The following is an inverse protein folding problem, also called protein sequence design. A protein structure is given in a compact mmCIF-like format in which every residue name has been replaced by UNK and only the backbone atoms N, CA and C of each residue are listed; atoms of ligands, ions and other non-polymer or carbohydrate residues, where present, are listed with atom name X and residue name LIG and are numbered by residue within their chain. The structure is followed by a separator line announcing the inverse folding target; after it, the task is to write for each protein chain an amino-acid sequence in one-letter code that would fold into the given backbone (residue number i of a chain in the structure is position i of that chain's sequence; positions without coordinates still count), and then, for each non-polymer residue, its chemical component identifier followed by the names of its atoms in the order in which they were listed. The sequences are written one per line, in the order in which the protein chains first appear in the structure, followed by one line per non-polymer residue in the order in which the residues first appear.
data_IF_988129082138
#
_entry.id   IF_988129082138
#
_cell.length_a   1.000
_cell.length_b   1.000
_cell.length_c   1.000
_cell.angle_alpha   90.00
_cell.angle_beta   90.00
_cell.angle_gamma   90.00
#
_symmetry.space_group_name_H-M   'P 1'
#
loop_
_entity.id
_entity.type
_entity.pdbx_description
1 polymer ?
#
# COMPACT_ATOMS: atom_id res chain seq x y z
N UNK A 1 11.74 2.82 26.95
CA UNK A 1 10.54 3.55 27.03
C UNK A 1 8.99 2.57 26.60
N UNK A 2 8.67 3.49 27.53
CA UNK A 2 6.86 2.88 27.43
C UNK A 2 5.77 3.13 26.38
N UNK A 3 5.53 2.33 25.60
CA UNK A 3 5.00 2.53 24.18
C UNK A 3 3.73 1.62 24.32
N UNK A 4 2.84 2.26 23.36
CA UNK A 4 1.86 2.01 22.88
C UNK A 4 2.05 2.04 21.28
N UNK A 5 1.56 0.87 20.57
CA UNK A 5 1.61 0.74 18.99
C UNK A 5 0.27 0.06 18.46
N UNK A 6 -0.19 1.11 17.49
CA UNK A 6 -1.44 0.95 16.56
C UNK A 6 -1.39 0.68 15.58
N UNK A 7 -1.64 -0.31 15.17
CA UNK A 7 -1.67 -0.70 13.78
C UNK A 7 -2.42 -2.37 13.08
N UNK A 8 -2.45 -2.55 11.87
CA UNK A 8 -3.15 -3.54 11.75
C UNK A 8 -2.71 -4.76 10.05
N UNK A 9 -2.32 -4.13 9.49
CA UNK A 9 -1.35 -4.57 8.16
C UNK A 9 -0.46 -5.17 8.20
N UNK A 10 0.64 -6.10 7.66
CA UNK A 10 1.69 -6.80 7.25
C UNK A 10 2.79 -5.71 7.74
N UNK A 11 2.56 -4.82 7.04
CA UNK A 11 3.39 -3.41 7.03
C UNK A 11 3.53 -2.80 8.66
N UNK A 12 2.69 -2.88 9.57
CA UNK A 12 2.77 -2.33 10.68
C UNK A 12 2.99 -3.24 11.86
N UNK A 13 3.12 -5.05 11.59
CA UNK A 13 3.48 -6.05 12.48
C UNK A 13 5.22 -5.53 11.87
N UNK A 14 5.51 -5.43 10.92
CA UNK A 14 7.16 -5.25 10.58
C UNK A 14 8.07 -3.90 11.76
N UNK A 15 7.30 -3.01 11.71
CA UNK A 15 7.32 -2.44 12.94
C UNK A 15 7.29 -2.29 14.29
N UNK A 16 6.16 -3.61 13.92
CA UNK A 16 6.06 -3.85 15.71
C UNK A 16 6.97 -4.61 16.46
N UNK A 17 7.50 -5.84 15.29
CA UNK A 17 8.61 -6.39 15.55
C UNK A 17 9.74 -6.13 15.57
N UNK A 18 10.09 -4.89 15.17
CA UNK A 18 11.58 -4.23 15.47
C UNK A 18 11.55 -3.59 16.40
N UNK A 19 10.67 -2.69 17.09
CA UNK A 19 10.15 -2.57 18.03
C UNK A 19 10.10 -3.49 19.55
N UNK A 20 10.14 -4.78 19.24
CA UNK A 20 9.95 -5.47 20.22
C UNK A 20 11.15 -5.97 20.39
N UNK A 21 12.27 -6.25 19.35
CA UNK A 21 13.57 -6.72 19.34
C UNK A 21 14.29 -5.66 19.75
N UNK A 22 14.32 -4.29 19.30
CA UNK A 22 14.94 -3.09 20.16
C UNK A 22 15.14 -3.02 21.70
N UNK A 23 13.93 -3.99 22.34
CA UNK A 23 13.94 -3.99 23.74
C UNK A 23 12.99 -2.49 23.92
N UNK A 24 12.05 -2.21 23.79
CA UNK A 24 11.48 -1.29 23.89
C UNK A 24 10.29 -2.04 24.62
N UNK A 25 9.26 -0.96 25.99
CA UNK A 25 8.15 -1.49 26.12
C UNK A 25 6.88 -1.48 25.67
N UNK A 26 6.25 -2.49 25.19
CA UNK A 26 5.15 -2.38 24.63
C UNK A 26 4.08 -2.44 25.43
N UNK A 27 3.66 -1.56 26.00
CA UNK A 27 2.28 -1.89 27.00
C UNK A 27 1.11 -2.10 26.61
N UNK A 28 0.30 -1.60 25.62
CA UNK A 28 -0.33 -1.85 24.78
C UNK A 28 -0.96 -2.17 23.05
N UNK A 29 -1.30 -3.14 22.66
CA UNK A 29 -1.75 -2.63 21.46
C UNK A 29 -2.73 -2.74 20.71
N UNK A 30 -2.96 -1.48 19.96
CA UNK A 30 -3.88 -1.67 19.47
C UNK A 30 -4.15 -1.53 17.49
N UNK A 31 -5.29 -2.63 17.34
CA UNK A 31 -5.58 -3.01 16.24
C UNK A 31 -6.81 -3.33 15.62
N UNK A 32 -7.49 -3.16 14.85
CA UNK A 32 -8.84 -3.27 14.37
C UNK A 32 -9.05 -4.13 14.75
N UNK A 33 -10.74 -4.67 15.10
CA UNK A 33 -11.33 -5.42 15.22
C UNK A 33 -11.19 -6.70 13.97
N UNK A 34 -11.19 -7.83 14.03
CA UNK A 34 -10.86 -9.10 13.63
C UNK A 34 -11.76 -9.03 12.34
N UNK A 35 -11.81 -9.37 11.24
CA UNK A 35 -12.59 -9.22 10.19
C UNK A 35 -12.50 -10.70 9.31
N UNK A 36 -14.03 -10.63 8.92
CA UNK A 36 -13.87 -12.11 8.00
C UNK A 36 -13.08 -12.37 6.77
N UNK A 37 -11.84 -12.79 6.31
CA UNK A 37 -10.99 -12.77 5.42
C UNK A 37 -10.93 -13.77 4.49
N UNK A 38 -10.14 -14.18 3.08
CA UNK A 38 -10.23 -15.37 2.26
C UNK A 38 -11.55 -16.05 1.60
N UNK A 39 -11.02 -17.44 1.46
CA UNK A 39 -11.85 -18.08 0.67
C UNK A 39 -12.68 -19.02 2.12
N UNK A 40 -13.77 -18.23 2.04
CA UNK A 40 -14.46 -18.75 3.25
C UNK A 40 -14.89 -17.89 4.54
N UNK A 41 -14.51 -16.66 4.26
CA UNK A 41 -14.77 -15.77 5.20
C UNK A 41 -14.90 -15.89 6.36
N UNK A 42 -13.65 -16.46 7.09
CA UNK A 42 -13.50 -16.77 8.57
C UNK A 42 -12.75 -15.17 9.28
N UNK A 43 -13.61 -15.29 10.34
CA UNK A 43 -12.72 -14.21 10.96
C UNK A 43 -11.61 -14.08 11.31
N UNK A 44 -10.45 -13.24 10.84
CA UNK A 44 -8.96 -14.00 10.97
C UNK A 44 -8.44 -12.74 11.71
N UNK A 45 -7.57 -13.10 12.44
CA UNK A 45 -6.86 -11.93 13.17
C UNK A 45 -6.09 -11.47 12.29
N UNK A 46 -6.09 -9.47 12.61
CA UNK A 46 -4.97 -9.11 11.86
C UNK A 46 -3.58 -9.71 12.14
N UNK A 47 -2.30 -9.49 11.29
CA UNK A 47 -0.90 -9.76 11.57
C UNK A 47 -0.77 -8.98 12.77
N UNK A 48 -0.94 -7.78 12.93
CA UNK A 48 -0.03 -7.16 14.27
C UNK A 48 -1.07 -7.87 15.35
N UNK A 49 -2.24 -8.12 15.74
CA UNK A 49 -2.71 -9.42 16.69
C UNK A 49 -2.08 -10.03 16.49
N UNK A 50 -2.01 -10.98 15.51
CA UNK A 50 -0.89 -12.41 15.66
C UNK A 50 0.00 -12.07 16.39
N UNK A 51 0.92 -11.04 15.89
CA UNK A 51 2.31 -10.71 16.33
C UNK A 51 2.13 -10.33 17.87
N UNK A 52 1.68 -9.61 18.55
CA UNK A 52 1.37 -9.11 19.78
C UNK A 52 0.53 -10.49 20.53
N UNK A 53 0.17 -10.99 20.52
CA UNK A 53 -0.81 -12.97 21.33
C UNK A 53 0.73 -13.89 21.10
N UNK A 54 1.53 -13.54 20.17
CA UNK A 54 2.87 -13.84 20.09
C UNK A 54 3.89 -13.99 20.91
N UNK A 55 3.66 -12.95 21.58
CA UNK A 55 4.99 -11.87 22.35
C UNK A 55 3.98 -11.75 23.85
N UNK A 56 3.00 -12.23 24.12
CA UNK A 56 1.70 -11.89 25.24
C UNK A 56 1.71 -10.52 25.06
N UNK A 57 1.45 -9.87 24.38
CA UNK A 57 1.30 -8.43 25.00
C UNK A 57 -0.58 -8.19 25.29
N UNK A 58 -0.74 -7.00 25.36
CA UNK A 58 -2.00 -6.67 25.65
C UNK A 58 -2.76 -6.44 24.01
N UNK A 59 -4.03 -6.78 23.81
CA UNK A 59 -4.69 -5.97 22.91
C UNK A 59 -5.71 -5.59 23.18
N UNK A 60 -6.15 -4.29 22.63
CA UNK A 60 -7.15 -3.83 22.39
C UNK A 60 -7.77 -3.60 20.77
N UNK A 61 -8.95 -3.53 20.74
CA UNK A 61 -9.61 -3.28 19.12
C UNK A 61 -10.82 -2.79 19.30
N UNK A 62 -10.75 -1.51 19.56
CA UNK A 62 -11.76 -0.43 19.58
C UNK A 62 -12.64 -0.73 18.11
N UNK A 63 -14.03 -0.31 17.86
CA UNK A 63 -14.74 0.08 16.67
C UNK A 63 -13.53 1.35 16.32
N UNK A 64 -13.66 2.27 17.42
CA UNK A 64 -14.16 3.89 16.95
C UNK A 64 -13.12 4.10 18.39
N UNK A 65 -12.44 5.26 18.65
CA UNK A 65 -11.65 5.87 20.03
C UNK A 65 -12.71 7.38 20.25
N UNK A 66 -13.97 7.29 19.86
CA UNK A 66 -14.53 8.53 20.45
C UNK A 66 -15.04 8.96 21.38
N UNK A 67 -15.47 7.68 22.30
CA UNK A 67 -15.67 7.84 23.54
C UNK A 67 -14.74 7.88 24.64
N UNK A 68 -15.43 8.58 25.92
CA UNK A 68 -14.28 8.44 27.14
C UNK A 68 -14.16 6.90 27.31
N UNK A 69 -15.03 6.19 27.25
CA UNK A 69 -15.06 4.92 27.72
C UNK A 69 -14.33 4.01 26.85
N UNK A 70 -14.40 4.39 25.66
CA UNK A 70 -13.37 3.47 24.16
C UNK A 70 -12.48 4.33 24.83
N UNK A 71 -11.61 5.59 25.43
CA UNK A 71 -10.10 5.98 25.71
C UNK A 71 -9.78 5.63 26.48
N UNK A 72 -10.62 5.17 27.88
CA UNK A 72 -9.73 4.77 29.28
C UNK A 72 -8.27 3.68 29.10
N UNK A 73 -9.03 2.52 28.47
CA UNK A 73 -7.90 2.03 27.80
C UNK A 73 -6.73 2.18 27.93
N UNK A 74 -6.73 3.18 26.61
CA UNK A 74 -5.65 4.04 26.17
C UNK A 74 -4.91 4.77 27.32
N UNK A 75 -6.00 6.21 27.82
CA UNK A 75 -5.68 6.80 29.40
C UNK A 75 -4.70 6.08 29.95
N UNK A 76 -5.13 5.11 30.49
CA UNK A 76 -4.72 3.96 31.55
C UNK A 76 -3.02 3.92 31.73
N UNK A 77 -2.48 3.38 30.46
CA UNK A 77 -1.93 3.02 30.20
C UNK A 77 -0.39 4.19 30.80
N UNK A 78 -0.91 5.64 30.57
CA UNK A 78 0.22 6.58 30.72
C UNK A 78 1.56 6.58 29.68
N UNK A 79 1.32 5.91 28.29
CA UNK A 79 2.81 5.61 27.32
C UNK A 79 3.27 7.00 27.50
N UNK A 80 4.36 7.09 27.37
CA UNK A 80 5.28 8.67 26.69
C UNK A 80 5.15 8.13 25.40
N UNK A 81 4.71 7.61 24.03
CA UNK A 81 5.17 8.11 22.95
C UNK A 81 3.73 6.97 22.18
N UNK A 82 3.21 7.17 21.72
CA UNK A 82 2.07 6.15 20.67
C UNK A 82 2.72 6.06 19.31
N UNK A 83 3.44 5.03 18.85
CA UNK A 83 3.51 4.81 17.42
C UNK A 83 2.40 4.37 16.78
N UNK A 84 2.27 4.86 15.65
CA UNK A 84 0.94 4.55 14.59
C UNK A 84 1.20 3.90 12.96
N UNK A 85 1.10 2.86 12.52
CA UNK A 85 1.53 2.34 11.29
C UNK A 85 0.67 2.14 10.59
N UNK A 86 -0.59 2.65 9.33
CA UNK A 86 -1.28 1.72 9.25
C UNK A 86 -2.69 1.19 10.03
N UNK A 87 -3.18 1.93 10.80
CA UNK A 87 -4.36 1.39 11.78
C UNK A 87 -5.68 1.55 11.31
N UNK A 88 -6.07 2.45 10.41
CA UNK A 88 -6.70 2.96 9.72
C UNK A 88 -8.36 3.35 10.74
N UNK A 89 -8.41 3.65 12.14
CA UNK A 89 -8.81 4.74 12.49
C UNK A 89 -8.39 5.77 12.75
N UNK A 90 -9.36 6.88 13.32
CA UNK A 90 -8.78 8.08 13.18
C UNK A 90 -8.67 8.45 14.67
N UNK A 91 -7.23 8.89 14.86
CA UNK A 91 -7.51 9.00 16.45
C UNK A 91 -8.09 10.81 16.63
N UNK A 92 -8.82 10.88 17.95
CA UNK A 92 -8.96 11.91 18.12
C UNK A 92 -7.94 13.04 18.53
N UNK A 93 -8.40 14.10 19.01
CA UNK A 93 -7.51 15.04 19.31
C UNK A 93 -6.82 14.43 20.83
N UNK A 94 -8.13 14.25 21.79
CA UNK A 94 -7.96 13.54 23.08
C UNK A 94 -7.03 12.39 23.34
N UNK A 95 -6.92 11.36 22.16
CA UNK A 95 -5.97 10.44 22.40
C UNK A 95 -4.34 10.89 21.63
N UNK A 96 -4.31 11.86 21.12
CA UNK A 96 -3.17 12.34 20.77
C UNK A 96 -2.59 13.02 21.32
N UNK A 97 -3.22 13.75 22.41
CA UNK A 97 -2.87 14.10 23.76
C UNK A 97 -2.13 13.00 24.92
N UNK A 98 -2.54 12.17 24.46
CA UNK A 98 -2.50 11.13 25.47
C UNK A 98 -0.78 10.80 26.42
N UNK A 99 -0.19 10.34 25.07
CA UNK A 99 1.35 10.52 25.16
C UNK A 99 1.82 11.52 25.84
N UNK A 100 2.75 11.66 26.30
CA UNK A 100 3.91 12.87 26.88
C UNK A 100 4.38 13.31 25.31
N UNK A 101 5.10 12.38 24.89
CA UNK A 101 5.76 12.85 23.67
C UNK A 101 4.78 12.90 22.11
N UNK A 102 3.33 12.21 22.38
CA UNK A 102 2.56 12.54 21.56
C UNK A 102 2.74 11.15 20.71
N UNK A 103 1.97 11.17 19.31
CA UNK A 103 1.94 10.40 18.43
C UNK A 103 2.58 10.46 17.21
N UNK A 104 3.55 9.10 16.99
CA UNK A 104 4.42 9.38 15.75
C UNK A 104 3.70 8.16 14.40
N UNK A 105 3.77 8.92 13.31
CA UNK A 105 3.35 7.82 12.55
C UNK A 105 4.25 7.68 11.36
N UNK A 106 3.99 6.26 11.02
CA UNK A 106 4.98 5.51 10.31
C UNK A 106 4.07 5.74 8.85
N UNK A 107 4.42 6.71 8.22
CA UNK A 107 4.11 7.01 6.83
C UNK A 107 4.88 6.52 5.55
N UNK A 108 4.25 5.89 4.65
CA UNK A 108 4.64 5.46 3.57
C UNK A 108 4.76 5.98 2.12
N UNK A 109 5.30 7.21 2.61
CA UNK A 109 5.56 7.66 1.21
C UNK A 109 6.37 9.28 1.82
N UNK A 110 7.22 9.93 1.13
CA UNK A 110 7.84 11.01 0.94
C UNK A 110 7.31 12.20 0.82
N UNK A 111 6.63 12.98 2.50
CA UNK A 111 5.67 13.89 2.37
C UNK A 111 6.26 15.53 1.97
N UNK A 112 5.77 16.58 1.47
CA UNK A 112 4.41 16.27 2.01
C UNK A 112 3.62 15.47 0.29
N UNK A 113 4.05 14.40 -0.44
CA UNK A 113 3.61 13.60 -1.54
C UNK A 113 3.10 12.85 -0.66
N UNK A 114 1.89 12.42 -1.80
CA UNK A 114 1.10 10.99 -1.23
C UNK A 114 0.15 10.93 0.25
N UNK A 115 -0.25 12.26 0.85
CA UNK A 115 -1.05 12.40 2.37
C UNK A 115 -1.91 10.84 1.43
N UNK A 116 -2.37 10.37 2.78
CA UNK A 116 -3.38 9.56 2.56
C UNK A 116 -3.74 8.10 2.27
N UNK A 117 -4.33 7.62 1.72
CA UNK A 117 -4.62 6.03 1.91
C UNK A 117 -3.69 5.05 0.93
N UNK A 118 -3.46 5.00 0.12
CA UNK A 118 -2.88 4.09 -0.93
C UNK A 118 -1.78 4.94 -1.61
N UNK A 119 -0.22 5.50 -1.07
CA UNK A 119 0.63 6.32 -1.02
C UNK A 119 1.59 5.32 -2.16
N UNK A 120 1.87 3.82 -1.75
CA UNK A 120 2.59 2.86 -2.55
C UNK A 120 1.86 3.15 -3.86
N UNK A 121 0.79 2.22 -3.88
CA UNK A 121 0.30 2.44 -5.55
C UNK A 121 0.09 3.92 -6.42
N UNK A 122 0.12 4.55 -5.45
CA UNK A 122 -0.14 6.07 -6.29
C UNK A 122 1.47 7.04 -7.12
N UNK A 123 2.48 6.36 -6.13
CA UNK A 123 3.68 6.68 -6.57
C UNK A 123 4.08 5.70 -7.41
N UNK A 124 3.83 4.53 -7.90
CA UNK A 124 3.88 3.58 -8.70
C UNK A 124 3.10 4.43 -10.19
N UNK A 125 1.73 4.66 -9.95
CA UNK A 125 0.88 4.91 -10.80
C UNK A 125 1.36 5.73 -11.74
N UNK A 126 2.33 6.92 -11.11
CA UNK A 126 2.38 8.20 -10.98
C UNK A 126 3.97 8.19 -11.84
N UNK A 127 4.65 7.25 -11.63
CA UNK A 127 5.98 6.78 -12.40
C UNK A 127 6.57 7.73 -11.72
N UNK A 128 6.80 7.77 -10.29
CA UNK A 128 7.58 8.45 -9.38
C UNK A 128 8.80 7.39 -9.83
N UNK A 129 10.36 7.99 -9.41
CA UNK A 129 11.57 7.08 -9.32
C UNK A 129 11.88 6.93 -8.17
N UNK A 130 11.47 7.19 -6.81
CA UNK A 130 11.88 6.97 -5.44
C UNK A 130 10.57 7.57 -4.87
N UNK A 131 10.31 6.74 -3.64
CA UNK A 131 9.08 6.75 -2.77
C UNK A 131 9.90 7.04 -1.01
N UNK A 132 9.35 6.69 -0.16
CA UNK A 132 9.82 6.42 0.77
C UNK A 132 8.95 6.25 2.41
N UNK A 133 9.83 6.25 3.27
CA UNK A 133 9.28 6.20 4.66
C UNK A 133 9.57 7.76 5.29
N UNK A 134 7.91 8.47 5.62
CA UNK A 134 8.31 9.30 6.48
C UNK A 134 7.60 9.28 7.92
N UNK A 135 8.88 9.61 8.74
CA UNK A 135 8.18 9.42 10.45
C UNK A 135 7.73 10.81 10.77
N UNK A 136 6.56 11.14 10.83
CA UNK A 136 5.95 12.23 11.38
C UNK A 136 5.47 12.56 12.51
N UNK A 137 5.23 13.80 13.44
CA UNK A 137 4.22 14.09 14.32
C UNK A 137 2.81 14.00 14.09
N UNK A 138 1.97 13.22 14.82
CA UNK A 138 0.46 13.05 14.55
C UNK A 138 -0.04 14.74 14.90
N UNK A 139 -1.02 15.17 13.92
CA UNK A 139 -2.23 16.26 14.24
C UNK A 139 -3.26 16.06 13.94
N UNK A 140 -4.04 16.99 14.33
CA UNK A 140 -5.46 16.51 13.88
C UNK A 140 -6.19 16.30 12.30
N UNK A 141 -4.93 16.79 11.61
CA UNK A 141 -5.36 16.64 9.75
C UNK A 141 -4.91 15.20 9.10
N UNK A 142 -5.01 15.20 8.26
CA UNK A 142 -5.06 13.92 7.77
C UNK A 142 -3.21 14.02 7.24
N UNK A 143 -2.54 13.27 7.68
CA UNK A 143 -1.01 13.27 7.30
C UNK A 143 -0.76 14.91 7.37
N UNK A 144 -1.16 15.51 7.84
CA UNK A 144 -0.22 17.09 7.54
C UNK A 144 0.73 17.54 8.76
N UNK A 145 0.80 16.36 9.85
CA UNK A 145 1.76 17.17 10.90
C UNK A 145 3.47 17.25 10.84
N UNK A 146 3.82 17.86 12.01
CA UNK A 146 5.32 18.36 11.38
C UNK A 146 6.18 16.40 10.85
N UNK A 147 7.05 16.87 9.85
CA UNK A 147 8.07 15.73 9.95
C UNK A 147 9.33 15.43 10.57
N UNK A 148 10.12 14.20 11.49
CA UNK A 148 11.17 14.06 12.11
C UNK A 148 11.99 13.76 11.32
N UNK A 149 11.37 13.01 10.22
CA UNK A 149 12.66 11.68 9.44
C UNK A 149 12.23 11.66 8.07
N UNK A 150 13.10 11.29 6.90
CA UNK A 150 12.75 11.05 5.91
C UNK A 150 13.68 9.90 5.61
N UNK A 151 13.30 9.02 4.77
CA UNK A 151 13.83 7.19 4.48
C UNK A 151 13.95 7.13 2.88
N UNK A 152 14.39 7.51 1.87
CA UNK A 152 13.98 7.43 0.72
C UNK A 152 14.26 6.19 0.31
N UNK A 153 13.28 5.69 -0.78
CA UNK A 153 13.52 4.04 -1.53
C UNK A 153 13.07 3.93 -2.82
N UNK A 154 14.01 3.94 -3.13
CA UNK A 154 14.21 3.67 -4.57
C UNK A 154 12.81 2.75 -5.79
N UNK A 155 12.28 3.12 -6.50
CA UNK A 155 10.93 2.61 -6.79
C UNK A 155 11.87 1.68 -8.35
N UNK A 156 11.98 0.45 -8.19
CA UNK A 156 12.62 -0.11 -9.70
C UNK A 156 11.65 -0.01 -10.80
N UNK A 157 12.40 -0.30 -12.50
CA UNK A 157 11.33 -0.53 -12.73
C UNK A 157 10.37 -2.10 -13.06
N UNK A 158 10.87 -2.78 -12.52
CA UNK A 158 10.08 -3.96 -12.05
C UNK A 158 8.98 -4.17 -10.96
N UNK A 159 9.25 -3.21 -9.95
CA UNK A 159 8.22 -3.28 -8.68
C UNK A 159 7.23 -2.98 -8.96
N UNK A 160 6.24 -3.72 -8.25
CA UNK A 160 5.05 -3.86 -7.79
C UNK A 160 4.78 -2.95 -6.48
N UNK A 161 3.58 -3.26 -6.54
CA UNK A 161 2.66 -2.80 -4.95
C UNK A 161 3.34 -3.27 -4.06
N UNK A 162 3.13 -5.16 -4.03
CA UNK A 162 3.77 -5.70 -3.27
C UNK A 162 4.59 -5.97 -2.85
N UNK A 163 6.22 -5.73 -3.92
CA UNK A 163 7.34 -5.42 -4.03
C UNK A 163 8.02 -4.51 -3.27
N UNK A 164 7.46 -2.91 -3.78
CA UNK A 164 7.30 -2.35 -2.89
C UNK A 164 6.78 -1.33 -1.41
N UNK A 165 5.82 -2.47 -1.48
CA UNK A 165 5.21 -2.55 0.23
C UNK A 165 5.97 -3.12 1.28
N UNK A 166 6.76 -4.33 0.94
CA UNK A 166 8.02 -5.18 1.66
C UNK A 166 9.06 -4.48 1.73
N UNK A 167 9.63 -3.81 0.78
CA UNK A 167 10.93 -2.47 1.01
C UNK A 167 10.56 -2.08 1.98
N UNK A 168 9.29 -1.38 1.41
CA UNK A 168 8.78 0.10 2.84
C UNK A 168 8.27 -0.59 4.20
N UNK A 169 8.07 -1.50 4.37
CA UNK A 169 7.65 -2.11 5.88
C UNK A 169 9.21 -2.12 6.15
N UNK A 170 9.92 -2.75 5.73
CA UNK A 170 11.54 -2.89 5.90
C UNK A 170 12.09 -1.44 6.89
N UNK A 171 11.69 -0.80 5.25
CA UNK A 171 12.66 0.54 5.63
C UNK A 171 11.46 1.14 6.83
N UNK A 172 10.59 1.26 7.09
CA UNK A 172 9.87 1.70 8.05
C UNK A 172 9.79 1.11 9.79
N UNK A 173 10.14 -0.41 9.55
CA UNK A 173 10.70 -1.06 10.91
C UNK A 173 11.64 -0.13 11.32
N UNK A 174 12.84 -0.24 10.39
CA UNK A 174 13.99 0.53 10.84
C UNK A 174 13.89 2.28 11.37
N UNK A 175 13.61 2.72 10.47
CA UNK A 175 13.13 4.45 10.88
C UNK A 175 12.61 4.86 12.27
N UNK A 176 11.70 4.04 12.57
CA UNK A 176 11.03 4.08 13.71
C UNK A 176 11.66 3.82 14.96
N UNK A 177 12.77 2.92 14.88
CA UNK A 177 13.88 2.55 16.10
C UNK A 177 14.72 3.46 16.06
N UNK A 178 15.43 3.93 14.87
CA UNK A 178 16.06 5.43 14.70
C UNK A 178 15.48 6.39 15.37
N UNK A 179 14.47 6.85 15.13
CA UNK A 179 13.60 7.63 15.50
C UNK A 179 13.58 8.06 16.92
N UNK A 180 13.42 7.10 17.53
CA UNK A 180 12.84 6.11 19.20
C UNK A 180 14.22 6.86 19.70
N UNK A 181 15.17 6.50 19.35
CA UNK A 181 16.83 6.45 19.81
C UNK A 181 17.32 8.18 19.92
N UNK A 182 16.71 8.82 18.71
CA UNK A 182 17.03 10.18 18.45
C UNK A 182 15.76 11.19 19.39
N UNK A 183 14.81 10.77 19.87
CA UNK A 183 13.20 11.18 19.45
C UNK A 183 13.61 12.81 20.30
N UNK A 184 14.07 13.49 21.18
CA UNK A 184 13.88 14.57 21.78
C UNK A 184 15.00 15.58 20.90
N UNK A 185 15.90 14.92 19.94
CA UNK A 185 16.53 16.05 19.46
C UNK A 185 15.65 16.39 17.79
N UNK A 186 15.19 14.72 17.40
CA UNK A 186 14.34 14.95 16.18
C UNK A 186 12.94 15.90 16.40
N UNK A 187 12.36 15.86 17.51
CA UNK A 187 11.08 17.08 17.80
C UNK A 187 11.81 18.18 18.07
N UNK A 188 12.85 18.23 18.49
CA UNK A 188 13.28 19.90 18.60
C UNK A 188 13.56 20.46 17.05
N UNK A 189 14.11 19.37 16.12
CA UNK A 189 14.42 19.91 14.71
C UNK A 189 13.24 19.77 14.01
N UNK A 190 11.80 19.53 14.18
CA UNK A 190 10.71 18.97 13.26
C UNK A 190 10.54 20.10 12.35
N UNK A 191 10.27 19.32 11.19
CA UNK A 191 10.04 20.85 10.39
C UNK A 191 8.74 20.29 9.53
N UNK A 192 7.78 21.91 9.49
CA UNK A 192 6.73 21.69 9.07
C UNK A 192 6.49 21.61 7.42
N UNK A 193 5.92 20.50 7.26
CA UNK A 193 5.15 19.87 5.61
C UNK A 193 5.15 21.56 4.63
N UNK A 194 5.86 21.57 3.97
CA UNK A 194 5.74 22.33 2.89
C UNK A 194 4.25 22.71 2.14
N UNK A 195 4.24 23.80 1.92
CA UNK A 195 3.07 23.81 1.18
C UNK A 195 2.90 23.24 -0.39
N UNK A 196 4.12 23.33 -0.77
CA UNK A 196 4.24 23.17 -1.88
C UNK A 196 4.72 21.50 -2.69
N UNK A 197 4.21 20.69 -3.46
CA UNK A 197 4.52 18.91 -3.50
C UNK A 197 3.51 18.53 -2.90
N UNK A 198 2.47 19.26 -2.15
CA UNK A 198 1.20 18.56 -1.36
C UNK A 198 0.39 17.88 -2.73
N UNK A 199 0.76 16.47 -2.53
CA UNK A 199 -0.43 15.27 -3.12
C UNK A 199 -1.65 14.29 -2.26
N UNK A 200 -2.43 13.82 -2.68
CA UNK A 200 -3.15 13.42 -2.09
C UNK A 200 -2.96 11.36 -2.66
N UNK A 201 -2.71 10.72 -2.32
CA UNK A 201 -2.79 9.50 -2.40
C UNK A 201 -4.53 8.89 -1.95
N UNK A 202 -5.34 8.88 -3.06
CA UNK A 202 -6.71 9.06 -3.05
C UNK A 202 -7.22 7.08 -2.29
N UNK A 203 -8.02 6.64 -1.71
CA UNK A 203 -8.01 5.06 -1.35
C UNK A 203 -8.37 4.64 -2.88
N UNK A 204 -7.93 3.64 -3.42
CA UNK A 204 -8.18 2.65 -4.64
C UNK A 204 -9.48 2.50 -4.43
N UNK A 205 -10.22 2.90 -5.86
CA UNK A 205 -11.96 2.29 -6.44
C UNK A 205 -11.39 1.19 -7.21
N UNK A 206 -12.81 0.10 -7.15
CA UNK A 206 -12.62 -1.29 -7.71
C UNK A 206 -12.74 -0.58 -9.39
N UNK A 207 -13.58 0.26 -9.35
CA UNK A 207 -13.70 0.99 -11.15
C UNK A 207 -12.36 1.38 -11.69
N UNK A 208 -11.51 1.81 -10.98
CA UNK A 208 -9.88 1.90 -11.84
C UNK A 208 -9.21 0.76 -12.21
N UNK A 209 -9.98 -0.37 -11.86
CA UNK A 209 -9.26 -1.21 -12.39
C UNK A 209 -9.18 -2.12 -13.46
N UNK A 210 -10.30 -1.10 -14.55
CA UNK A 210 -10.28 -1.12 -15.72
C UNK A 210 -9.07 -0.55 -16.81
N UNK A 211 -9.03 -1.49 -17.56
CA UNK A 211 -7.90 -1.00 -18.77
C UNK A 211 -8.41 -0.14 -20.17
N UNK A 212 -8.33 0.92 -20.10
CA UNK A 212 -8.40 1.91 -20.78
C UNK A 212 -7.48 2.24 -21.73
N UNK A 213 -7.07 0.89 -23.04
CA UNK A 213 -6.31 1.14 -24.23
C UNK A 213 -5.79 1.99 -24.84
N UNK A 214 -6.62 3.35 -24.32
CA UNK A 214 -5.93 4.66 -25.11
C UNK A 214 -4.93 5.19 -24.46
N UNK A 215 -4.42 4.50 -23.33
CA UNK A 215 -3.17 5.13 -22.65
C UNK A 215 -2.08 4.34 -23.07
N UNK A 216 -0.97 5.33 -23.00
CA UNK A 216 0.34 4.42 -23.37
C UNK A 216 0.58 3.33 -22.72
N UNK A 217 1.76 2.52 -23.62
CA UNK A 217 1.82 0.83 -22.55
C UNK A 217 2.83 1.15 -21.46
N UNK A 218 3.47 2.34 -21.11
CA UNK A 218 3.92 2.92 -20.07
C UNK A 218 2.99 3.12 -19.37
N UNK A 219 1.90 3.80 -19.37
CA UNK A 219 1.37 3.94 -18.50
C UNK A 219 0.31 2.94 -17.58
N UNK A 220 0.19 2.06 -18.84
CA UNK A 220 -0.75 0.50 -18.50
C UNK A 220 0.16 -0.13 -17.53
N UNK A 221 1.60 -0.05 -18.10
CA UNK A 221 2.74 -0.98 -17.41
C UNK A 221 2.68 -1.00 -15.84
N UNK A 222 2.64 0.88 -15.65
CA UNK A 222 2.70 1.15 -14.41
C UNK A 222 1.85 0.30 -13.63
N UNK A 223 0.13 0.96 -13.95
CA UNK A 223 -1.30 0.71 -13.90
C UNK A 223 -1.30 -0.97 -13.26
N UNK A 224 -0.63 -1.58 -13.68
CA UNK A 224 -0.80 -3.51 -13.85
C UNK A 224 -0.06 -3.61 -12.79
N UNK A 225 1.44 -2.68 -12.50
CA UNK A 225 2.51 -2.86 -11.38
C UNK A 225 1.20 -2.36 -9.70
N UNK A 226 0.98 -1.11 -9.67
CA UNK A 226 0.65 -0.68 -9.10
C UNK A 226 -0.65 -1.29 -8.73
N UNK A 227 -1.29 -2.37 -9.42
CA UNK A 227 -2.37 -2.60 -9.05
C UNK A 227 -2.31 -3.82 -8.40
N UNK A 228 -1.17 -4.14 -9.00
CA UNK A 228 -0.93 -6.13 -8.50
C UNK A 228 -0.50 -6.04 -6.66
N UNK A 229 -1.39 -6.83 -6.38
CA UNK A 229 -2.37 -7.79 -6.40
C UNK A 229 -3.94 -7.16 -6.69
N UNK A 230 -3.66 -5.84 -5.88
CA UNK A 230 -5.52 -5.57 -5.56
C UNK A 230 -5.20 -4.10 -6.03
N UNK A 231 -6.43 -3.33 -6.64
CA UNK A 231 -7.37 -4.14 -7.26
C UNK A 231 -7.46 -5.29 -8.18
N UNK A 232 -6.21 -5.19 -9.08
CA UNK A 232 -5.98 -6.39 -10.53
C UNK A 232 -6.22 -5.53 -11.47
N UNK A 233 -5.64 -5.19 -12.59
CA UNK A 233 -5.51 -4.20 -13.89
C UNK A 233 -6.62 -5.62 -14.62
N UNK A 234 -7.43 -5.01 -15.29
CA UNK A 234 -8.39 -6.08 -16.04
C UNK A 234 -8.98 -5.50 -17.24
N UNK A 235 -9.33 -6.00 -18.42
CA UNK A 235 -9.89 -6.10 -19.68
C UNK A 235 -10.79 -6.99 -19.72
N UNK A 236 -11.63 -7.11 -20.92
CA UNK A 236 -11.94 -8.09 -21.24
C UNK A 236 -11.79 -8.75 -22.71
N UNK A 237 -12.07 -9.92 -23.08
CA UNK A 237 -11.62 -10.92 -24.48
C UNK A 237 -12.97 -11.44 -24.44
N UNK A 238 -13.19 -11.37 -25.81
CA UNK A 238 -14.97 -11.91 -25.98
C UNK A 238 -15.69 -11.92 -24.79
N UNK A 239 -16.03 -11.08 -24.18
CA UNK A 239 -16.83 -10.56 -23.41
C UNK A 239 -16.92 -10.56 -21.80
N UNK A 240 -15.35 -11.52 -21.55
CA UNK A 240 -15.14 -12.65 -20.64
C UNK A 240 -14.13 -11.20 -19.84
N UNK A 241 -14.24 -11.47 -18.35
CA UNK A 241 -13.09 -10.77 -18.04
C UNK A 241 -11.54 -11.25 -17.84
N UNK A 242 -10.59 -10.52 -18.11
CA UNK A 242 -9.28 -11.15 -18.08
C UNK A 242 -8.63 -9.88 -17.20
N UNK A 243 -7.50 -10.31 -16.29
CA UNK A 243 -6.98 -9.72 -15.41
C UNK A 243 -5.58 -10.08 -16.17
N UNK A 244 -4.87 -8.79 -16.12
CA UNK A 244 -3.13 -8.81 -16.51
C UNK A 244 -2.52 -8.74 -14.80
N UNK A 245 -1.58 -9.47 -15.21
CA UNK A 245 -1.20 -9.46 -14.05
C UNK A 245 0.29 -8.96 -13.65
N UNK A 246 1.11 -8.98 -15.03
CA UNK A 246 2.69 -8.36 -15.64
C UNK A 246 2.53 -8.57 -17.36
N UNK A 247 3.34 -7.42 -17.56
CA UNK A 247 3.38 -7.04 -19.17
C UNK A 247 4.40 -5.86 -18.87
N UNK A 248 5.00 -5.69 -20.34
CA UNK A 248 6.39 -4.98 -20.46
C UNK A 248 5.42 -4.05 -21.49
N UNK A 249 6.39 -2.82 -21.69
CA UNK A 249 6.10 -2.05 -23.01
C UNK A 249 7.25 -2.34 -24.10
N UNK A 250 6.76 -2.32 -25.26
CA UNK A 250 7.66 -2.76 -26.24
C UNK A 250 6.80 -1.56 -27.31
N UNK A 251 8.10 -1.01 -27.97
CA UNK A 251 8.31 -0.45 -29.50
C UNK A 251 7.24 -1.04 -30.58
N UNK A 252 6.31 -0.55 -31.01
CA UNK A 252 5.32 -0.93 -31.95
C UNK A 252 3.98 0.20 -32.05
N UNK A 253 3.27 0.06 -33.02
CA UNK A 253 1.92 0.63 -33.10
C UNK A 253 0.65 0.08 -33.66
N UNK A 254 -0.24 0.03 -33.52
CA UNK A 254 -1.36 -0.65 -34.17
C UNK A 254 -2.98 0.27 -33.43
N UNK A 255 -4.14 -0.27 -33.49
CA UNK A 255 -5.40 0.12 -33.08
C UNK A 255 -5.08 -0.20 -31.42
N UNK A 256 -5.66 0.92 -30.54
CA UNK A 256 -5.89 0.31 -29.36
C UNK A 256 -6.74 -0.45 -28.79
N UNK A 257 -5.97 -1.45 -27.73
CA UNK A 257 -6.83 -2.22 -27.88
C UNK A 257 -6.45 -4.00 -28.96
N UNK A 258 -5.91 -3.39 -30.09
CA UNK A 258 -6.13 -4.66 -31.15
C UNK A 258 -4.52 -5.59 -30.68
N UNK A 259 -4.78 -7.01 -31.02
CA UNK A 259 -3.97 -7.93 -30.93
C UNK A 259 -3.12 -7.85 -32.33
N UNK A 260 -1.63 -7.69 -31.72
CA UNK A 260 -1.03 -7.27 -33.03
C UNK A 260 0.39 -8.42 -33.28
N UNK A 261 0.26 -9.57 -32.32
CA UNK A 261 1.26 -10.53 -32.19
C UNK A 261 0.23 -11.50 -31.44
N UNK A 262 0.16 -12.75 -31.51
CA UNK A 262 -0.53 -13.36 -31.13
C UNK A 262 0.57 -15.05 -31.48
N UNK A 263 1.63 -15.09 -31.05
CA UNK A 263 2.67 -16.11 -31.22
C UNK A 263 3.30 -16.82 -30.41
N UNK A 264 4.14 -17.91 -30.61
CA UNK A 264 5.15 -18.47 -29.62
C UNK A 264 6.46 -17.31 -29.08
N UNK A 265 6.39 -16.08 -29.76
CA UNK A 265 7.14 -15.18 -29.38
C UNK A 265 6.47 -13.85 -28.42
N UNK A 266 4.75 -13.69 -27.99
CA UNK A 266 4.21 -13.36 -27.20
C UNK A 266 2.64 -13.14 -27.40
N UNK A 267 1.96 -12.44 -26.60
CA UNK A 267 0.97 -11.45 -26.90
C UNK A 267 1.11 -10.37 -26.77
N UNK A 268 0.80 -9.54 -27.67
CA UNK A 268 1.26 -7.92 -28.06
C UNK A 268 0.26 -7.23 -28.32
N UNK A 269 -0.58 -6.19 -27.18
CA UNK A 269 -1.48 -5.50 -27.38
C UNK A 269 -1.26 -3.75 -27.58
N UNK A 270 -2.25 -3.73 -29.14
CA UNK A 270 -1.58 -2.00 -29.57
C UNK A 270 -2.17 -1.17 -28.07
N UNK A 271 -1.76 0.00 -27.63
CA UNK A 271 -2.20 1.15 -26.98
C UNK A 271 -2.28 2.52 -27.26
N UNK A 272 -2.85 3.36 -27.09
CA UNK A 272 -2.71 4.78 -27.65
C UNK A 272 -1.23 5.61 -27.50
N UNK A 273 -0.21 4.45 -27.00
CA UNK A 273 1.02 5.16 -27.55
C UNK A 273 2.07 3.98 -27.64
N UNK A 274 2.56 2.86 -28.11
CA UNK A 274 3.04 1.91 -28.04
C UNK A 274 2.57 0.36 -27.97
N UNK A 275 3.12 -0.41 -27.62
CA UNK A 275 2.63 -1.67 -27.56
C UNK A 275 3.00 -2.07 -26.24
N UNK A 276 2.05 -3.11 -25.42
CA UNK A 276 2.09 -3.77 -24.29
C UNK A 276 2.42 -5.16 -24.60
N UNK A 277 3.25 -6.14 -24.01
CA UNK A 277 3.72 -7.95 -23.82
C UNK A 277 2.89 -8.12 -23.04
N UNK A 278 1.97 -8.85 -23.36
CA UNK A 278 1.28 -9.52 -21.99
C UNK A 278 2.45 -10.80 -21.59
N UNK A 279 2.25 -11.20 -20.05
CA UNK A 279 3.19 -12.15 -19.73
C UNK A 279 2.57 -13.09 -18.72
N UNK A 280 2.12 -11.79 -17.77
CA UNK A 280 1.10 -13.35 -16.68
C UNK A 280 -0.27 -12.44 -16.93
N UNK A 281 -1.47 -13.41 -16.98
CA UNK A 281 -2.55 -13.02 -16.57
C UNK A 281 -3.81 -14.35 -16.53
N UNK A 282 -5.02 -14.11 -16.22
CA UNK A 282 -5.80 -14.80 -15.62
C UNK A 282 -7.42 -14.64 -16.05
N UNK A 283 -8.15 -15.91 -16.61
CA UNK A 283 -8.89 -15.56 -16.86
C UNK A 283 -10.10 -15.75 -15.63
N UNK A 284 -11.40 -15.00 -16.12
CA UNK A 284 -12.39 -15.56 -14.75
C UNK A 284 -12.69 -16.77 -14.43
N UNK A 285 -12.56 -17.09 -13.11
CA UNK A 285 -12.70 -17.78 -12.02
C UNK A 285 -10.97 -18.84 -12.26
N UNK A 286 -10.24 -18.60 -12.92
CA UNK A 286 -8.90 -19.33 -13.47
C UNK A 286 -8.20 -19.35 -12.54
N UNK A 287 -6.94 -19.82 -12.69
CA UNK A 287 -5.77 -19.30 -11.86
C UNK A 287 -4.46 -18.19 -12.94
N UNK A 288 -3.71 -17.86 -12.22
CA UNK A 288 -2.73 -16.75 -13.12
C UNK A 288 -2.51 -18.12 -14.12
N UNK A 289 -1.78 -17.60 -15.27
CA UNK A 289 -0.78 -18.19 -16.39
C UNK A 289 -0.34 -17.46 -17.32
N UNK A 290 0.79 -17.88 -17.53
CA UNK A 290 1.72 -17.23 -18.59
C UNK A 290 0.61 -16.99 -19.89
N UNK A 291 0.96 -15.88 -20.66
CA UNK A 291 0.18 -15.42 -21.83
C UNK A 291 0.40 -16.71 -22.97
N UNK A 292 1.49 -17.18 -22.97
CA UNK A 292 2.05 -18.26 -23.90
C UNK A 292 0.91 -19.22 -23.82
N UNK A 293 0.57 -19.96 -22.07
CA UNK A 293 -0.21 -20.89 -21.86
C UNK A 293 -1.89 -20.55 -22.40
N UNK A 294 -2.12 -18.89 -22.32
CA UNK A 294 -3.48 -18.48 -22.49
C UNK A 294 -3.40 -18.64 -23.91
N UNK A 295 -2.13 -18.25 -25.19
CA UNK A 295 -2.87 -18.32 -26.63
C UNK A 295 -2.43 -20.02 -26.96
N UNK A 296 -2.22 -21.07 -26.46
CA UNK A 296 -2.24 -22.13 -26.40
C UNK A 296 -3.23 -22.67 -26.27
N UNK A 297 -4.57 -22.67 -25.95
CA UNK A 297 -5.92 -22.38 -24.97
C UNK A 297 -6.41 -22.12 -26.79
N UNK A 298 -6.00 -21.25 -27.42
CA UNK A 298 -7.03 -20.84 -28.67
C UNK A 298 -7.58 -19.63 -28.85
N UNK A 299 -8.19 -19.15 -29.89
CA UNK A 299 -9.23 -17.96 -30.06
C UNK A 299 -8.71 -16.65 -29.56
N UNK A 300 -7.41 -16.44 -29.69
CA UNK A 300 -6.67 -15.29 -29.72
C UNK A 300 -6.11 -15.06 -30.95
N UNK A 301 -5.91 -14.86 -31.86
CA UNK A 301 -5.56 -14.05 -33.07
C UNK A 301 -4.96 -12.90 -33.43
N UNK A 302 -4.36 -12.12 -34.24
CA UNK A 302 -4.04 -11.16 -34.95
C UNK A 302 -5.37 -10.56 -35.40
N UNK A 303 -5.64 -9.10 -35.15
CA UNK A 303 -7.04 -8.65 -34.96
C UNK A 303 -8.31 -8.56 -33.91
N UNK A 304 -7.55 -9.97 -33.31
CA UNK A 304 -8.91 -9.60 -31.29
C UNK A 304 -8.31 -8.65 -31.35
N UNK A 305 -9.61 -8.30 -30.65
CA UNK A 305 -9.67 -6.60 -29.27
C UNK A 305 -9.94 -7.17 -28.08
N UNK A 306 -9.31 -6.48 -27.15
CA UNK A 306 -9.16 -6.80 -25.83
C UNK A 306 -9.69 -5.22 -25.38
N UNK A 307 -10.81 -5.06 -24.56
CA UNK A 307 -11.39 -3.81 -24.16
C UNK A 307 -12.46 -3.69 -25.22
N UNK A 308 -14.14 -3.13 -24.97
CA UNK A 308 -15.06 -2.53 -25.41
C UNK A 308 -16.45 -3.38 -24.92
N UNK A 309 -17.47 -2.94 -25.14
CA UNK A 309 -18.44 -3.29 -24.40
C UNK A 309 -18.84 -4.36 -25.03
N UNK A 310 -19.85 -5.42 -24.37
CA UNK A 310 -20.76 -6.23 -24.66
C UNK A 310 -21.74 -5.68 -25.84
#
# INVERSE_FOLDING_TARGET
MKLIFAGTPDFAAAALAALIEAGHEIALVLTQPDRPSGRGMKLTASPVKQLALQHGLPVYQPEKLRSPEQQAPVAAIAAEVMIVAAYGLILPQAVLDMPRLGCLNIHGSLLPRWRGAAPIQRAILAGDAETGITIMQMDAGLDTGDMLSMHPVRIEATDNATTLHDKLAVAGAAAVVDALAELPRLQAARQPQPPEGVTYAEKLRKEESQIDWQHSAVALDRMIRAFNPFPSAQTTLAGEALKIWRAEPVSGQGQPGEVIQADRHGLLVATGDGVLKLLEVQKAGGKRMDAAALLAGGGITVGTRLGGDA
#
